data_IF_615845213953
#
_entry.id   IF_615845213953
#
_cell.length_a   1.000
_cell.length_b   1.000
_cell.length_c   1.000
_cell.angle_alpha   90.00
_cell.angle_beta   90.00
_cell.angle_gamma   90.00
#
_symmetry.space_group_name_H-M   'P 1'
#
loop_
_entity.id
_entity.type
_entity.pdbx_description
1 polymer ?
#
# COMPACT_ATOMS: atom_id res chain seq x y z
N UNK A 1 -27.36 6.41 -27.52
CA UNK A 1 -27.64 5.85 -26.94
C UNK A 1 -26.52 4.44 -27.96
N UNK A 2 -25.33 4.34 -27.00
CA UNK A 2 -24.91 3.06 -27.26
C UNK A 2 -23.01 3.15 -26.86
N UNK A 3 -23.20 2.33 -25.32
CA UNK A 3 -22.15 1.90 -24.90
C UNK A 3 -21.18 2.05 -25.51
N UNK A 4 -20.19 2.60 -24.77
CA UNK A 4 -18.66 2.41 -24.50
C UNK A 4 -18.46 0.96 -23.90
N UNK A 5 -18.61 -0.21 -24.85
CA UNK A 5 -17.89 -1.62 -24.59
C UNK A 5 -16.83 -1.01 -23.67
N UNK A 6 -16.78 -1.25 -22.22
CA UNK A 6 -15.49 -1.53 -21.66
C UNK A 6 -15.07 -2.64 -21.95
N UNK A 7 -13.63 -2.28 -23.27
CA UNK A 7 -12.87 -4.01 -23.01
C UNK A 7 -12.23 -4.84 -21.90
N UNK A 8 -13.46 -5.51 -21.50
CA UNK A 8 -12.96 -6.58 -20.57
C UNK A 8 -12.33 -7.47 -21.00
N UNK A 9 -10.73 -6.55 -20.82
CA UNK A 9 -9.42 -7.97 -21.17
C UNK A 9 -9.39 -8.86 -20.35
N UNK A 10 -9.16 -9.90 -20.67
CA UNK A 10 -9.11 -11.25 -20.13
C UNK A 10 -8.24 -11.52 -18.67
N UNK A 11 -8.83 -11.49 -17.40
CA UNK A 11 -7.97 -11.42 -16.18
C UNK A 11 -6.95 -12.12 -16.46
N UNK A 12 -5.82 -11.77 -16.26
CA UNK A 12 -4.35 -12.11 -16.99
C UNK A 12 -3.51 -12.33 -14.76
N UNK A 13 -4.19 -11.79 -13.94
CA UNK A 13 -3.86 -11.71 -12.85
C UNK A 13 -4.88 -13.10 -12.30
N UNK A 14 -3.46 -13.37 -10.89
CA UNK A 14 -4.30 -14.81 -9.94
C UNK A 14 -5.58 -14.41 -9.32
N UNK A 15 -6.54 -14.82 -8.70
CA UNK A 15 -7.73 -15.03 -8.19
C UNK A 15 -7.68 -13.59 -7.13
N UNK A 16 -6.77 -13.93 -6.42
CA UNK A 16 -6.43 -12.95 -4.86
C UNK A 16 -5.94 -11.27 -5.53
N UNK A 17 -5.57 -11.43 -6.94
CA UNK A 17 -5.45 -10.13 -7.27
C UNK A 17 -6.79 -9.64 -8.15
N UNK A 18 -7.32 -9.92 -8.96
CA UNK A 18 -8.57 -9.71 -9.44
C UNK A 18 -9.22 -9.52 -8.38
N UNK A 19 -9.76 -10.01 -7.04
CA UNK A 19 -11.01 -9.89 -6.62
C UNK A 19 -10.61 -8.50 -5.66
N UNK A 20 -9.32 -7.70 -5.38
CA UNK A 20 -8.59 -6.37 -4.78
C UNK A 20 -9.00 -5.81 -6.30
N UNK A 21 -8.64 -5.80 -7.53
CA UNK A 21 -8.70 -4.66 -8.38
C UNK A 21 -10.41 -4.64 -8.37
N UNK A 22 -11.08 -5.47 -8.68
CA UNK A 22 -12.75 -5.81 -8.68
C UNK A 22 -13.13 -4.83 -8.04
N UNK A 23 -12.68 -4.88 -6.50
CA UNK A 23 -13.45 -4.19 -5.58
C UNK A 23 -13.04 -2.81 -5.62
N UNK A 24 -11.55 -2.16 -5.67
CA UNK A 24 -11.61 -0.62 -5.89
C UNK A 24 -11.74 -0.28 -7.15
N UNK A 25 -12.20 -1.26 -8.29
CA UNK A 25 -12.78 -0.38 -9.19
C UNK A 25 -14.67 0.03 -9.46
N UNK A 26 -15.00 -1.17 -8.01
CA UNK A 26 -16.53 -0.70 -7.82
C UNK A 26 -16.40 -0.23 -6.90
N UNK A 27 -15.83 0.28 -5.80
CA UNK A 27 -15.91 0.82 -4.85
C UNK A 27 -14.89 2.36 -4.69
N UNK A 28 -13.64 2.56 -5.13
CA UNK A 28 -12.37 3.33 -5.13
C UNK A 28 -11.49 3.14 -4.75
N UNK A 29 -10.69 4.25 -4.68
CA UNK A 29 -9.15 4.10 -3.38
C UNK A 29 -9.88 3.97 -1.91
N UNK A 30 -8.99 3.75 -1.60
CA UNK A 30 -9.13 3.59 -0.02
C UNK A 30 -9.62 5.10 0.97
N UNK A 31 -9.03 6.28 0.41
CA UNK A 31 -9.64 7.48 0.72
C UNK A 31 -11.02 7.58 -0.49
N UNK A 32 -11.76 6.97 -0.79
CA UNK A 32 -13.09 6.78 -1.33
C UNK A 32 -13.85 6.89 0.15
N UNK A 33 -15.14 7.60 0.31
CA UNK A 33 -16.08 7.37 0.98
C UNK A 33 -17.03 5.86 0.98
N UNK A 34 -17.36 5.74 -0.37
CA UNK A 34 -17.52 4.28 -0.63
C UNK A 34 -16.65 2.92 -0.58
N UNK A 35 -15.20 3.16 0.18
CA UNK A 35 -14.80 2.13 0.19
C UNK A 35 -14.72 1.85 1.82
N UNK A 36 -14.59 2.84 2.56
CA UNK A 36 -14.95 2.21 4.32
C UNK A 36 -16.30 1.16 4.28
N UNK A 37 -17.65 1.78 3.76
CA UNK A 37 -18.68 1.26 3.61
C UNK A 37 -18.62 -0.15 3.03
N UNK A 38 -18.29 -0.33 1.98
CA UNK A 38 -17.93 -1.83 1.32
C UNK A 38 -17.13 -3.01 2.05
N UNK A 39 -15.88 -2.10 2.71
CA UNK A 39 -15.12 -3.28 3.67
C UNK A 39 -15.53 -3.45 4.68
N UNK A 40 -16.84 -2.28 5.42
CA UNK A 40 -17.38 -3.19 6.10
C UNK A 40 -18.56 -4.01 6.14
N UNK A 41 -18.77 -4.17 4.65
CA UNK A 41 -19.88 -5.16 4.39
C UNK A 41 -19.56 -6.45 3.56
N UNK A 42 -18.07 -6.41 4.07
CA UNK A 42 -17.65 -8.03 3.29
C UNK A 42 -18.01 -9.20 4.28
N UNK A 43 -18.00 -9.86 4.05
CA UNK A 43 -18.70 -11.00 5.05
C UNK A 43 -18.14 -11.48 5.91
N UNK A 44 -16.36 -11.93 5.57
CA UNK A 44 -15.59 -12.34 6.52
C UNK A 44 -14.35 -11.36 6.75
N UNK A 45 -13.54 -11.74 7.93
CA UNK A 45 -12.57 -11.09 8.55
C UNK A 45 -11.42 -11.09 7.52
N UNK A 46 -11.30 -12.24 7.31
CA UNK A 46 -10.18 -12.39 6.00
C UNK A 46 -10.13 -11.68 4.90
N UNK A 47 -11.81 -11.50 4.23
CA UNK A 47 -11.82 -10.08 3.41
C UNK A 47 -11.44 -9.30 3.56
N UNK A 48 -11.53 -8.60 4.40
CA UNK A 48 -11.19 -7.37 4.58
C UNK A 48 -9.93 -7.19 5.13
N UNK A 49 -8.79 -7.75 5.29
CA UNK A 49 -7.60 -8.07 5.60
C UNK A 49 -7.12 -7.95 3.81
N UNK A 50 -7.63 -9.10 3.18
CA UNK A 50 -7.27 -8.90 2.26
C UNK A 50 -7.59 -7.81 0.87
N UNK A 51 -8.28 -7.29 1.60
CA UNK A 51 -8.19 -5.87 0.54
C UNK A 51 -7.65 -4.88 1.19
N UNK A 52 -7.89 -4.66 2.12
CA UNK A 52 -6.99 -3.46 3.09
C UNK A 52 -5.97 -3.62 3.46
N UNK A 53 -5.15 -4.72 3.28
CA UNK A 53 -3.67 -4.98 3.67
C UNK A 53 -3.00 -6.19 2.41
N UNK A 54 -1.83 -6.44 2.86
CA UNK A 54 -0.74 -7.45 2.09
C UNK A 54 0.44 -7.68 2.97
N UNK A 55 0.00 -8.95 3.66
CA UNK A 55 0.54 -10.06 4.27
C UNK A 55 2.23 -9.98 3.83
N UNK A 56 2.35 -10.21 2.66
CA UNK A 56 3.52 -10.80 1.98
C UNK A 56 4.28 -9.11 2.03
N UNK A 57 3.66 -8.11 1.90
CA UNK A 57 4.38 -6.86 1.76
C UNK A 57 4.42 -6.30 2.84
N UNK A 58 4.10 -7.06 4.35
CA UNK A 58 3.84 -7.10 5.65
C UNK A 58 5.31 -6.92 5.89
N UNK A 59 5.91 -8.40 5.62
CA UNK A 59 6.89 -8.95 6.04
C UNK A 59 8.27 -8.50 5.11
N UNK A 60 8.06 -8.55 3.86
CA UNK A 60 8.84 -8.29 2.94
C UNK A 60 8.64 -7.16 1.70
N UNK A 61 8.12 -6.05 2.29
CA UNK A 61 7.60 -5.15 1.56
C UNK A 61 8.59 -4.54 0.93
N UNK A 62 10.26 -3.89 0.94
CA UNK A 62 10.60 -3.56 -0.19
C UNK A 62 11.25 -4.56 -1.26
N UNK A 63 11.47 -5.76 -0.76
CA UNK A 63 11.64 -6.76 -1.82
C UNK A 63 10.38 -6.77 -2.75
N UNK A 64 9.54 -7.17 -2.33
CA UNK A 64 8.08 -7.43 -2.79
C UNK A 64 7.61 -6.35 -3.78
N UNK A 65 7.86 -5.43 -3.54
CA UNK A 65 7.44 -4.17 -4.16
C UNK A 65 8.43 -4.32 -5.67
N UNK A 66 9.64 -4.69 -5.61
CA UNK A 66 10.49 -4.42 -6.88
C UNK A 66 9.65 -5.56 -7.42
N UNK A 67 9.42 -6.85 -7.09
CA UNK A 67 8.71 -8.04 -7.44
C UNK A 67 7.44 -7.60 -8.12
N UNK A 68 6.81 -6.70 -7.36
CA UNK A 68 5.40 -6.26 -8.05
C UNK A 68 5.97 -5.51 -8.98
N UNK A 69 7.32 -4.64 -9.59
CA UNK A 69 7.68 -3.74 -10.44
C UNK A 69 6.91 -2.35 -9.77
N UNK A 70 6.52 -2.15 -8.64
CA UNK A 70 6.36 -0.54 -7.95
C UNK A 70 7.66 -0.02 -7.68
N UNK A 71 8.94 0.28 -8.33
CA UNK A 71 9.93 0.52 -8.36
C UNK A 71 10.31 2.05 -7.70
N UNK A 72 9.20 2.91 -8.11
CA UNK A 72 9.16 4.66 -8.31
C UNK A 72 8.68 4.39 -6.35
N UNK A 73 7.15 4.33 -6.31
CA UNK A 73 6.72 4.14 -4.94
C UNK A 73 7.62 3.50 -3.93
N UNK A 74 8.33 2.59 -4.28
CA UNK A 74 9.46 1.63 -3.29
C UNK A 74 10.37 2.83 -2.54
N UNK A 75 11.13 3.38 -3.87
CA UNK A 75 11.94 4.28 -3.84
C UNK A 75 11.68 5.54 -2.78
N UNK A 76 10.89 5.73 -2.97
CA UNK A 76 10.08 7.09 -2.17
C UNK A 76 9.79 6.49 -0.76
N UNK A 77 9.20 5.25 -0.68
CA UNK A 77 8.90 4.76 0.89
C UNK A 77 10.20 4.43 1.67
N UNK A 78 11.64 4.31 0.39
CA UNK A 78 12.84 3.78 1.37
C UNK A 78 13.20 4.98 1.97
N UNK A 79 13.18 6.26 0.73
CA UNK A 79 13.44 7.79 1.07
C UNK A 79 12.82 7.95 2.32
N UNK A 80 12.11 8.04 2.31
CA UNK A 80 10.81 8.18 3.46
C UNK A 80 11.27 7.74 4.97
N UNK A 81 11.20 6.66 4.37
CA UNK A 81 12.23 5.45 5.89
C UNK A 81 13.52 6.28 6.54
N UNK A 82 14.28 6.21 5.42
CA UNK A 82 15.68 6.74 5.45
C UNK A 82 15.45 8.31 6.45
N UNK A 83 14.45 9.22 5.76
CA UNK A 83 14.53 10.79 6.11
C UNK A 83 14.21 9.94 7.70
N UNK A 84 13.36 9.72 8.10
CA UNK A 84 12.57 9.47 9.28
C UNK A 84 13.64 9.11 10.39
N UNK A 85 14.64 8.02 9.91
CA UNK A 85 15.46 7.47 10.71
C UNK A 85 16.84 8.84 10.71
N UNK A 86 17.25 9.49 9.96
CA UNK A 86 18.41 9.73 9.59
C UNK A 86 18.21 11.24 11.03
N UNK A 87 16.65 12.07 10.52
CA UNK A 87 16.10 12.90 11.75
C UNK A 87 16.24 12.30 12.57
N UNK A 88 15.69 11.25 13.44
CA UNK A 88 15.46 11.31 14.82
C UNK A 88 16.48 10.54 14.97
N UNK A 89 18.07 9.69 14.11
CA UNK A 89 19.21 9.39 14.74
C UNK A 89 20.08 11.29 15.50
N UNK A 90 20.01 11.99 14.64
CA UNK A 90 20.21 13.43 14.75
C UNK A 90 19.48 14.22 15.72
N UNK A 91 18.18 14.05 15.92
CA UNK A 91 17.57 14.32 16.97
C UNK A 91 18.56 14.13 18.20
N UNK A 92 18.49 12.75 18.86
CA UNK A 92 18.86 11.87 19.90
C UNK A 92 20.57 12.09 20.02
N UNK A 93 21.16 12.14 18.94
CA UNK A 93 22.45 12.97 19.10
C UNK A 93 22.89 14.03 19.94
N UNK A 94 22.15 14.97 19.25
CA UNK A 94 22.06 16.47 19.53
C UNK A 94 21.55 16.62 21.23
N UNK A 95 20.59 15.57 21.28
CA UNK A 95 20.14 15.40 22.91
C UNK A 95 20.80 15.03 23.99
N UNK A 96 22.33 14.39 23.42
CA UNK A 96 22.90 12.99 24.49
C UNK A 96 22.06 11.57 24.73
N UNK A 97 20.66 11.57 24.00
CA UNK A 97 20.34 10.65 24.48
C UNK A 97 20.91 9.17 23.23
N UNK A 98 20.71 8.34 23.65
CA UNK A 98 20.32 6.71 23.14
C UNK A 98 19.22 6.88 22.09
N UNK A 99 19.14 5.96 20.94
CA UNK A 99 18.23 5.59 20.19
C UNK A 99 17.48 4.78 21.29
N UNK A 100 15.83 5.17 21.15
CA UNK A 100 15.52 3.81 22.37
C UNK A 100 15.20 2.46 21.61
N UNK A 101 15.07 1.41 21.68
CA UNK A 101 15.44 -0.23 21.19
C UNK A 101 13.47 -0.02 21.14
N UNK A 102 12.98 0.32 21.94
CA UNK A 102 11.11 1.07 21.79
C UNK A 102 10.41 1.21 20.55
N UNK A 103 11.55 2.63 20.65
CA UNK A 103 11.04 3.60 19.16
C UNK A 103 11.58 2.88 18.00
N UNK A 104 12.69 2.14 17.91
CA UNK A 104 13.43 1.70 16.77
C UNK A 104 12.38 0.77 16.38
N UNK A 105 11.91 -0.92 16.74
CA UNK A 105 11.14 -1.54 17.29
C UNK A 105 10.01 -1.09 16.42
N UNK A 106 9.05 0.32 17.02
CA UNK A 106 7.86 0.76 16.71
C UNK A 106 8.27 1.34 15.23
N UNK A 107 8.76 2.06 14.87
CA UNK A 107 9.33 2.60 13.45
C UNK A 107 9.27 1.15 12.38
N UNK A 108 10.10 0.07 12.58
CA UNK A 108 10.04 -1.00 12.07
C UNK A 108 8.57 -1.89 11.58
N UNK A 109 8.11 -1.72 12.54
CA UNK A 109 6.23 -2.20 12.37
C UNK A 109 5.65 -1.40 11.77
N UNK A 110 5.78 -0.01 12.28
CA UNK A 110 5.01 1.50 11.70
C UNK A 110 5.20 0.89 9.61
N UNK A 111 6.53 0.93 9.66
CA UNK A 111 6.70 1.01 8.20
C UNK A 111 6.78 -0.78 7.14
N UNK A 112 6.66 -1.79 8.05
CA UNK A 112 5.94 -2.69 7.41
C UNK A 112 4.41 -2.49 7.74
N UNK A 113 3.75 -2.11 8.73
CA UNK A 113 2.08 -1.98 8.09
C UNK A 113 1.94 -0.99 7.57
N UNK A 114 2.90 0.56 6.68
CA UNK A 114 2.86 1.18 5.87
C UNK A 114 3.02 0.43 4.53
N UNK A 115 3.84 -0.58 4.23
CA UNK A 115 4.05 -1.33 3.36
C UNK A 115 2.77 -2.24 2.78
N UNK A 116 2.39 -2.78 4.04
CA UNK A 116 0.90 -4.03 4.13
C UNK A 116 -0.27 -3.00 3.54
N UNK A 117 -0.32 -1.92 3.80
CA UNK A 117 -1.66 -1.26 2.98
C UNK A 117 -1.79 -0.33 2.34
N UNK A 118 -0.37 0.12 1.52
CA UNK A 118 0.20 0.69 0.21
C UNK A 118 -0.01 -0.19 -0.91
N UNK A 119 0.64 -1.54 -1.01
CA UNK A 119 0.92 -2.96 -1.98
C UNK A 119 -0.16 -2.64 -2.37
N UNK A 120 -1.39 -2.80 -2.24
CA UNK A 120 -2.80 -3.39 -2.86
C UNK A 120 -2.96 -2.17 -3.59
N UNK A 121 -3.31 -1.14 -3.29
CA UNK A 121 -3.66 -0.09 -4.35
C UNK A 121 -2.45 0.27 -5.35
N UNK A 122 -1.60 0.48 -4.56
CA UNK A 122 0.29 0.88 -6.07
C UNK A 122 -0.42 0.11 -6.63
N UNK A 123 -0.45 -1.47 -6.23
CA UNK A 123 -0.49 -2.57 -7.80
C UNK A 123 -1.66 -2.07 -8.69
N UNK A 124 -3.13 -1.98 -8.12
CA UNK A 124 -4.11 -1.77 -8.80
C UNK A 124 -3.71 -0.52 -9.90
N UNK A 125 -3.28 0.90 -9.15
CA UNK A 125 -2.96 1.81 -10.23
C UNK A 125 -1.84 1.39 -11.46
N UNK A 126 -1.10 0.68 -11.01
CA UNK A 126 0.27 0.17 -12.24
C UNK A 126 -0.77 -0.93 -13.05
N UNK A 127 -1.24 -1.66 -12.72
CA UNK A 127 -1.84 -2.87 -13.63
C UNK A 127 -3.07 -2.41 -14.15
N UNK A 128 -3.91 -1.46 -13.37
CA UNK A 128 -5.55 -1.43 -14.16
C UNK A 128 -5.52 0.13 -15.12
N UNK A 129 -5.02 1.11 -13.95
CA UNK A 129 -4.92 2.31 -14.35
C UNK A 129 -3.77 3.07 -15.21
N UNK A 130 -2.62 2.23 -15.16
CA UNK A 130 -1.47 2.20 -16.19
C UNK A 130 -0.48 3.63 -15.77
N UNK A 131 -0.91 3.50 -14.46
CA UNK A 131 -0.44 4.20 -13.59
C UNK A 131 1.10 4.20 -12.62
N UNK A 132 2.11 4.54 -12.69
CA UNK A 132 3.31 4.31 -11.91
C UNK A 132 4.35 5.47 -11.95
N UNK A 133 3.59 6.41 -10.70
CA UNK A 133 3.78 7.96 -9.74
C UNK A 133 4.98 7.57 -8.98
N UNK A 134 5.67 8.44 -8.18
CA UNK A 134 6.42 8.55 -7.59
C UNK A 134 5.55 8.60 -6.04
N UNK A 135 4.50 9.27 -5.46
CA UNK A 135 3.74 9.41 -4.84
C UNK A 135 3.63 7.99 -3.75
N UNK A 136 4.11 7.11 -3.18
CA UNK A 136 3.50 6.10 -2.43
C UNK A 136 2.12 6.21 -1.91
N UNK A 137 1.49 7.11 -1.48
CA UNK A 137 0.53 7.46 -0.55
C UNK A 137 -0.91 7.93 -1.53
N UNK A 138 -0.91 7.79 -3.17
CA UNK A 138 -2.10 8.03 -3.95
C UNK A 138 -3.04 7.38 -3.61
N UNK A 139 -3.83 8.24 -2.98
CA UNK A 139 -5.17 7.90 -2.95
C UNK A 139 -5.69 6.94 -1.60
N UNK A 140 -4.42 6.49 -0.55
CA UNK A 140 -4.86 6.04 0.87
C UNK A 140 -5.01 7.56 1.58
N UNK A 141 -5.84 6.54 2.78
CA UNK A 141 -6.58 6.95 3.67
C UNK A 141 -5.52 7.18 5.43
N UNK A 142 -5.00 8.18 6.12
CA UNK A 142 -4.44 8.04 7.12
C UNK A 142 -5.24 8.67 8.08
#
# INVERSE_FOLDING_TARGET
MNTTEQLQVPSTHKPKWQERFDFFDTYGAPNDPRYKVALKALPTFRKKVLINGNVIAFFFGPIYLFVLGLWKKNLALLGVMFAVYAVLSVLFAVLGMEFPRALDNGLGFGFSFMYAIVTNYAYYLKEVKGEQGWNPFKGMRF
#
